data_IF_685228052650
#
_entry.id   IF_685228052650
#
_cell.length_a   1.000
_cell.length_b   1.000
_cell.length_c   1.000
_cell.angle_alpha   90.00
_cell.angle_beta   90.00
_cell.angle_gamma   90.00
#
_symmetry.space_group_name_H-M   'P 1'
#
loop_
_entity.id
_entity.type
_entity.pdbx_description
1 polymer ?
#
# COMPACT_ATOMS: atom_id res chain seq x y z
N UNK A 1 9.52 -85.60 47.42
CA UNK A 1 10.45 -84.03 47.49
C UNK A 1 10.72 -83.38 46.21
N UNK A 2 10.06 -82.69 45.81
CA UNK A 2 10.42 -81.41 45.91
C UNK A 2 11.34 -80.47 44.68
N UNK A 3 11.31 -80.35 44.11
CA UNK A 3 10.23 -78.76 43.76
C UNK A 3 11.13 -77.50 43.69
N UNK A 4 11.82 -76.43 43.18
CA UNK A 4 11.98 -75.31 42.87
C UNK A 4 13.51 -74.66 42.81
N UNK A 5 14.20 -74.24 41.45
CA UNK A 5 13.89 -73.20 41.10
C UNK A 5 13.99 -71.48 41.68
N UNK A 6 15.24 -71.01 40.61
CA UNK A 6 15.23 -69.54 40.77
C UNK A 6 17.12 -68.76 40.49
N UNK A 7 16.72 -68.05 39.38
CA UNK A 7 16.74 -67.22 39.36
C UNK A 7 18.76 -66.84 38.87
N UNK A 8 19.06 -66.30 37.81
CA UNK A 8 19.69 -64.99 37.78
C UNK A 8 19.92 -64.68 36.33
N UNK A 9 19.74 -63.46 35.64
CA UNK A 9 19.80 -62.19 35.26
C UNK A 9 19.50 -62.15 33.85
N UNK A 10 18.64 -61.10 33.97
CA UNK A 10 18.44 -60.54 32.41
C UNK A 10 19.98 -59.75 32.01
N UNK A 11 19.68 -59.61 30.37
CA UNK A 11 20.12 -58.16 29.91
C UNK A 11 20.70 -58.15 28.59
N UNK A 12 20.18 -58.95 27.54
CA UNK A 12 20.66 -58.68 25.85
C UNK A 12 20.13 -57.38 25.73
N UNK A 13 20.55 -56.27 25.39
CA UNK A 13 20.18 -55.39 24.60
C UNK A 13 18.60 -55.28 23.80
N UNK A 14 17.70 -54.68 23.69
CA UNK A 14 16.77 -54.46 23.24
C UNK A 14 17.54 -53.72 22.08
N UNK A 15 17.75 -53.51 21.05
CA UNK A 15 17.85 -53.03 20.01
C UNK A 15 16.76 -52.40 19.18
N UNK A 16 16.67 -51.09 19.85
CA UNK A 16 15.98 -49.98 19.20
C UNK A 16 16.04 -49.68 17.96
N UNK A 17 15.68 -49.98 16.88
CA UNK A 17 15.14 -49.26 15.82
C UNK A 17 14.26 -48.78 15.78
N UNK A 18 15.15 -47.31 16.57
CA UNK A 18 14.10 -45.95 16.12
C UNK A 18 14.54 -45.57 14.90
N UNK A 19 14.02 -46.18 13.88
CA UNK A 19 13.37 -45.48 12.79
C UNK A 19 12.85 -44.11 12.93
N UNK A 20 13.32 -42.81 13.54
CA UNK A 20 12.85 -41.70 13.56
C UNK A 20 12.70 -41.71 11.52
N UNK A 21 10.90 -41.78 11.49
CA UNK A 21 10.49 -41.27 10.28
C UNK A 21 10.88 -39.53 10.50
N UNK A 22 11.89 -39.62 9.18
CA UNK A 22 11.92 -38.20 8.50
C UNK A 22 11.28 -38.23 7.79
N UNK A 23 9.84 -37.33 8.09
CA UNK A 23 8.94 -37.00 7.27
C UNK A 23 9.80 -35.64 7.12
N UNK A 24 10.09 -35.45 5.47
CA UNK A 24 10.47 -34.17 5.14
C UNK A 24 9.45 -33.32 5.57
N UNK A 25 9.80 -32.35 6.53
CA UNK A 25 9.05 -31.35 6.69
C UNK A 25 8.30 -30.08 5.61
N UNK A 26 6.86 -30.36 5.42
CA UNK A 26 6.49 -30.24 4.21
C UNK A 26 7.39 -28.72 3.68
N UNK A 27 7.98 -28.65 2.75
CA UNK A 27 8.88 -27.72 2.18
C UNK A 27 7.79 -26.80 1.79
N UNK A 28 7.40 -25.67 2.27
CA UNK A 28 6.55 -24.61 1.97
C UNK A 28 6.99 -24.20 0.59
N UNK A 29 6.18 -24.98 -0.65
CA UNK A 29 7.03 -24.27 -1.66
C UNK A 29 6.37 -22.79 -2.38
N UNK A 30 7.19 -21.88 -1.83
CA UNK A 30 6.99 -20.15 -2.34
C UNK A 30 7.29 -20.14 -3.81
N UNK A 31 6.30 -19.37 -4.72
CA UNK A 31 6.27 -19.19 -6.03
C UNK A 31 7.33 -17.78 -6.18
N UNK A 32 8.05 -17.84 -6.70
CA UNK A 32 8.81 -16.47 -6.74
C UNK A 32 8.66 -16.31 -8.51
N UNK A 33 8.22 -15.05 -8.74
CA UNK A 33 7.69 -14.68 -10.00
C UNK A 33 8.34 -13.27 -10.40
N UNK A 34 9.55 -12.89 -11.02
CA UNK A 34 9.93 -11.79 -11.60
C UNK A 34 9.39 -11.11 -12.59
N UNK A 35 9.02 -9.80 -12.28
CA UNK A 35 8.87 -9.11 -13.97
C UNK A 35 9.65 -9.38 -15.09
N UNK A 36 10.76 -9.91 -15.28
CA UNK A 36 12.15 -10.33 -15.88
C UNK A 36 11.37 -11.48 -16.65
N UNK A 37 10.61 -12.46 -15.98
CA UNK A 37 10.25 -13.63 -16.72
C UNK A 37 9.52 -13.19 -17.51
N UNK A 38 8.94 -12.21 -17.65
CA UNK A 38 7.31 -11.91 -18.14
C UNK A 38 8.52 -10.68 -19.68
N UNK A 39 9.15 -10.42 -19.61
CA UNK A 39 10.06 -9.92 -20.99
C UNK A 39 10.33 -8.32 -20.39
N UNK A 40 9.64 -8.07 -18.88
CA UNK A 40 10.68 -6.95 -18.51
C UNK A 40 12.11 -6.33 -18.84
N UNK A 41 12.18 -5.05 -18.83
CA UNK A 41 13.58 -4.93 -19.29
C UNK A 41 14.39 -4.08 -18.26
N UNK A 42 13.21 -3.62 -17.37
CA UNK A 42 13.84 -2.75 -15.98
C UNK A 42 15.14 -1.89 -15.92
N UNK A 43 15.39 -1.18 -16.89
CA UNK A 43 16.36 0.15 -17.66
C UNK A 43 15.82 1.33 -17.01
N UNK A 44 14.55 1.34 -16.45
CA UNK A 44 13.69 2.86 -16.05
C UNK A 44 13.31 3.71 -17.79
N UNK A 45 13.40 3.35 -18.55
CA UNK A 45 13.23 3.80 -20.11
C UNK A 45 12.07 3.03 -20.87
N UNK A 46 12.43 1.78 -20.57
CA UNK A 46 11.41 0.85 -21.47
C UNK A 46 9.74 0.46 -20.83
N UNK A 47 8.90 0.78 -21.94
CA UNK A 47 7.59 0.67 -21.14
C UNK A 47 7.62 -0.73 -20.31
N UNK A 48 7.38 -0.99 -19.19
CA UNK A 48 7.10 -2.48 -19.10
C UNK A 48 6.20 -3.06 -18.23
N UNK A 49 5.04 -1.98 -18.54
CA UNK A 49 3.62 -2.37 -18.03
C UNK A 49 2.81 -3.49 -17.75
N UNK A 50 3.05 -4.04 -19.73
CA UNK A 50 3.17 -5.45 -19.96
C UNK A 50 3.58 -6.41 -19.36
N UNK A 51 4.47 -6.52 -18.93
CA UNK A 51 5.25 -7.86 -18.59
C UNK A 51 4.63 -7.39 -16.70
N UNK A 52 4.38 -6.29 -15.93
CA UNK A 52 3.55 -6.17 -14.82
C UNK A 52 2.22 -6.60 -14.42
N UNK A 53 1.18 -7.05 -16.03
CA UNK A 53 0.41 -7.49 -15.95
C UNK A 53 0.18 -8.44 -16.54
N UNK A 54 1.24 -9.18 -16.93
CA UNK A 54 1.15 -10.06 -17.19
C UNK A 54 1.92 -11.07 -15.92
N UNK A 55 2.32 -10.56 -15.13
CA UNK A 55 3.48 -10.98 -14.44
C UNK A 55 2.19 -11.52 -12.72
N UNK A 56 0.73 -10.14 -12.92
CA UNK A 56 0.06 -9.89 -12.06
C UNK A 56 -0.94 -10.98 -12.07
N UNK A 57 -1.15 -10.99 -13.03
CA UNK A 57 -2.45 -12.34 -14.07
C UNK A 57 -1.89 -14.00 -13.80
N UNK A 58 -0.61 -14.35 -13.54
CA UNK A 58 0.23 -15.22 -13.33
C UNK A 58 0.22 -15.16 -11.68
N UNK A 59 0.58 -14.29 -11.21
CA UNK A 59 0.33 -14.44 -9.93
C UNK A 59 -0.57 -14.82 -9.06
N UNK A 60 -1.64 -14.18 -9.12
CA UNK A 60 -3.29 -14.04 -9.14
C UNK A 60 -3.87 -15.66 -9.39
N UNK A 61 -3.14 -16.46 -10.64
CA UNK A 61 -3.96 -17.59 -11.05
C UNK A 61 -3.12 -18.95 -10.72
N UNK A 62 -1.93 -18.36 -9.70
CA UNK A 62 -0.87 -19.66 -9.19
C UNK A 62 -2.04 -20.07 -7.84
N UNK A 63 -2.21 -19.19 -6.89
CA UNK A 63 -2.35 -20.03 -5.52
C UNK A 63 -1.26 -21.29 -4.80
N UNK A 64 -1.54 -20.53 -4.01
CA UNK A 64 -0.04 -20.70 -2.69
C UNK A 64 0.94 -19.55 -2.29
N UNK A 65 1.83 -19.45 -1.71
CA UNK A 65 2.63 -18.48 -1.10
C UNK A 65 3.17 -18.03 -2.21
N UNK A 66 2.72 -16.74 -3.22
CA UNK A 66 3.29 -16.43 -4.54
C UNK A 66 3.63 -15.11 -3.91
N UNK A 67 4.88 -15.11 -4.37
CA UNK A 67 5.72 -13.60 -4.30
C UNK A 67 5.96 -13.07 -6.12
N UNK A 68 5.45 -11.77 -6.38
CA UNK A 68 5.67 -11.09 -7.41
C UNK A 68 7.05 -9.95 -6.81
N UNK A 69 7.84 -10.22 -7.82
CA UNK A 69 9.02 -9.53 -7.34
C UNK A 69 9.59 -8.38 -8.62
N UNK A 70 9.97 -7.66 -7.42
CA UNK A 70 10.61 -6.19 -8.27
C UNK A 70 12.58 -5.90 -7.78
N UNK A 71 13.33 -6.84 -8.54
CA UNK A 71 14.69 -7.17 -8.01
C UNK A 71 15.63 -5.84 -7.80
N UNK A 72 16.55 -5.85 -6.61
CA UNK A 72 17.37 -4.73 -6.79
C UNK A 72 17.76 -4.59 -8.19
N UNK A 73 18.18 -2.94 -8.37
CA UNK A 73 18.95 -2.77 -9.64
C UNK A 73 18.20 -2.83 -10.32
N UNK A 74 17.23 -3.30 -10.75
CA UNK A 74 16.00 -2.63 -11.67
C UNK A 74 15.09 -1.31 -11.76
N UNK A 75 14.52 -0.80 -12.79
CA UNK A 75 13.37 0.06 -12.39
C UNK A 75 12.87 -0.03 -13.65
N UNK A 76 11.73 -0.37 -13.13
CA UNK A 76 10.56 -0.80 -14.25
C UNK A 76 9.93 1.06 -14.58
N UNK A 77 9.55 1.08 -15.92
CA UNK A 77 8.66 2.74 -16.14
C UNK A 77 7.19 1.40 -16.53
N UNK A 78 6.41 2.15 -15.94
CA UNK A 78 4.80 1.64 -15.74
C UNK A 78 4.20 2.63 -15.89
N UNK A 79 3.49 2.25 -16.97
CA UNK A 79 1.99 3.51 -16.97
C UNK A 79 0.83 3.28 -16.66
N UNK A 80 -0.15 3.59 -16.69
CA UNK A 80 -1.56 3.24 -15.26
C UNK A 80 -1.82 2.17 -16.11
N UNK A 81 -2.34 1.43 -14.79
CA UNK A 81 -2.68 0.16 -14.85
C UNK A 81 -3.47 -0.80 -14.10
N UNK A 82 -4.56 -1.12 -14.22
CA UNK A 82 -5.28 -1.81 -13.21
C UNK A 82 -4.92 -3.12 -12.80
N UNK A 83 -4.38 -3.61 -11.79
CA UNK A 83 -4.40 -5.03 -11.26
C UNK A 83 -5.55 -5.11 -10.45
N UNK A 84 -6.40 -5.65 -10.60
CA UNK A 84 -7.52 -6.07 -10.40
C UNK A 84 -7.58 -7.93 -9.73
N UNK A 85 -8.54 -7.89 -8.64
CA UNK A 85 -8.68 -9.51 -8.41
C UNK A 85 -10.24 -9.78 -8.82
N UNK A 86 -10.58 -10.57 -7.93
CA UNK A 86 -10.28 -11.75 -6.77
C UNK A 86 -9.21 -12.82 -7.38
N UNK A 87 -8.30 -12.59 -6.67
CA UNK A 87 -7.19 -13.60 -6.73
C UNK A 87 -7.37 -15.22 -5.53
N UNK A 88 -6.53 -15.74 -6.36
CA UNK A 88 -6.83 -17.22 -5.75
C UNK A 88 -6.13 -17.46 -4.48
N UNK A 89 -5.36 -17.06 -3.81
CA UNK A 89 -4.48 -16.82 -2.88
C UNK A 89 -3.88 -15.54 -2.47
N UNK A 90 -3.13 -15.23 -1.44
CA UNK A 90 -2.17 -13.87 -0.95
C UNK A 90 -1.32 -13.68 -2.06
N UNK A 91 -1.34 -12.61 -2.04
CA UNK A 91 -0.35 -11.98 -3.64
C UNK A 91 0.91 -10.98 -2.49
N UNK A 92 2.86 -11.63 -2.41
CA UNK A 92 3.00 -10.83 -1.83
C UNK A 92 4.06 -10.14 -3.18
N UNK A 93 3.64 -8.89 -3.20
CA UNK A 93 4.59 -8.01 -3.84
C UNK A 93 5.88 -7.10 -3.25
N UNK A 94 6.91 -8.09 -3.64
CA UNK A 94 8.30 -7.56 -2.78
C UNK A 94 8.95 -6.62 -4.01
N UNK A 95 8.85 -5.59 -3.46
CA UNK A 95 9.47 -4.11 -4.46
C UNK A 95 10.88 -4.01 -3.36
N UNK A 96 11.89 -4.68 -4.13
CA UNK A 96 12.80 -4.50 -3.74
C UNK A 96 13.83 -3.38 -4.67
N UNK A 97 13.69 -3.11 -6.08
CA UNK A 97 14.18 -2.00 -7.07
C UNK A 97 13.32 -0.83 -6.81
N UNK A 98 12.98 -0.13 -8.29
CA UNK A 98 12.19 0.74 -8.94
C UNK A 98 10.56 0.55 -9.48
N UNK A 99 10.09 0.95 -8.76
CA UNK A 99 8.87 1.07 -10.02
C UNK A 99 8.18 2.70 -9.84
N UNK A 100 8.78 3.05 -11.48
CA UNK A 100 8.59 4.54 -11.81
C UNK A 100 7.76 5.20 -12.97
N UNK A 101 6.99 6.11 -12.78
CA UNK A 101 5.92 6.77 -13.78
C UNK A 101 6.13 6.93 -14.86
N UNK A 102 5.53 7.20 -16.13
CA UNK A 102 5.61 8.58 -17.02
C UNK A 102 5.62 9.67 -16.71
N UNK A 103 6.99 10.51 -17.28
CA UNK A 103 6.77 11.75 -16.79
C UNK A 103 5.83 13.02 -17.16
N UNK A 104 5.79 13.04 -18.04
CA UNK A 104 5.15 14.14 -18.84
C UNK A 104 3.11 13.68 -18.98
N UNK A 105 2.69 14.63 -18.21
CA UNK A 105 1.47 14.46 -18.38
C UNK A 105 0.42 14.24 -19.52
N UNK A 106 1.23 14.38 -20.55
CA UNK A 106 0.59 14.01 -22.18
C UNK A 106 0.62 12.45 -22.08
N UNK A 107 1.82 11.54 -21.85
CA UNK A 107 1.49 10.37 -21.74
C UNK A 107 0.45 9.57 -21.25
N UNK A 108 -0.62 10.14 -20.72
CA UNK A 108 -1.80 10.07 -19.21
C UNK A 108 -2.77 10.07 -20.48
N UNK A 109 -3.81 9.10 -19.92
CA UNK A 109 -5.01 9.50 -20.92
C UNK A 109 -5.94 9.94 -19.53
N UNK A 110 -7.20 10.52 -19.89
CA UNK A 110 -8.26 10.90 -19.02
C UNK A 110 -9.45 9.57 -19.06
N UNK A 111 -9.19 8.40 -19.47
CA UNK A 111 -9.46 7.70 -19.25
C UNK A 111 -9.12 6.60 -17.66
N UNK A 112 -7.90 7.32 -17.50
CA UNK A 112 -7.11 6.34 -16.58
C UNK A 112 -7.71 6.79 -15.14
N UNK A 113 -8.47 8.05 -15.45
CA UNK A 113 -9.16 8.61 -14.29
C UNK A 113 -8.65 8.90 -13.23
N UNK A 114 -7.56 9.08 -13.28
CA UNK A 114 -6.32 9.69 -12.17
C UNK A 114 -5.62 8.74 -10.98
N UNK A 115 -5.59 7.65 -12.17
CA UNK A 115 -5.17 6.61 -11.36
C UNK A 115 -4.03 5.78 -11.86
N UNK A 116 -2.92 5.81 -11.25
CA UNK A 116 -1.37 4.96 -11.74
C UNK A 116 -1.62 3.90 -11.56
N UNK A 117 -0.77 3.10 -9.99
CA UNK A 117 -0.86 1.31 -9.57
C UNK A 117 -2.39 1.68 -9.25
N UNK A 118 -3.21 0.91 -9.91
CA UNK A 118 -4.32 0.64 -9.03
C UNK A 118 -4.82 -1.08 -8.89
N UNK A 119 -5.12 -1.01 -7.40
CA UNK A 119 -5.52 -2.54 -7.21
C UNK A 119 -6.72 -2.45 -7.05
N UNK A 120 -7.37 -2.99 -7.68
CA UNK A 120 -9.54 -3.21 -7.26
C UNK A 120 -9.38 -4.55 -7.03
N UNK A 121 -10.23 -4.21 -5.81
CA UNK A 121 -10.91 -5.87 -5.36
C UNK A 121 -10.33 -7.16 -4.85
N UNK A 122 -8.80 -6.53 -4.19
CA UNK A 122 -7.65 -7.69 -4.34
C UNK A 122 -8.39 -7.73 -2.35
N UNK A 123 -8.04 -8.91 -2.23
CA UNK A 123 -7.76 -9.77 -1.17
C UNK A 123 -6.19 -10.23 -0.61
N UNK A 124 -6.11 -9.99 0.28
CA UNK A 124 -4.28 -10.81 1.03
C UNK A 124 -3.68 -10.07 0.23
N UNK A 125 -3.46 -9.03 0.07
CA UNK A 125 -2.34 -8.45 -0.52
C UNK A 125 -1.37 -7.49 0.41
N UNK A 126 0.00 -8.16 0.26
CA UNK A 126 1.01 -7.70 0.76
C UNK A 126 1.76 -6.86 -0.24
N UNK A 127 2.60 -5.67 0.68
CA UNK A 127 3.46 -5.22 -0.60
C UNK A 127 4.85 -4.69 0.27
N UNK A 128 5.97 -5.10 0.17
CA UNK A 128 6.87 -4.96 0.86
C UNK A 128 8.17 -4.55 -0.01
N UNK A 129 9.61 -4.81 0.72
CA UNK A 129 11.15 -4.99 0.26
C UNK A 129 12.11 -3.91 -0.06
N UNK A 130 11.48 -2.68 0.83
CA UNK A 130 12.79 -2.04 0.83
C UNK A 130 13.28 -1.08 0.11
N UNK A 131 12.16 -0.88 -1.57
CA UNK A 131 12.13 -0.19 -2.74
C UNK A 131 11.67 0.67 -2.83
N UNK A 132 11.41 1.26 -4.12
CA UNK A 132 10.99 2.76 -4.57
C UNK A 132 9.63 2.60 -5.53
N UNK A 133 8.70 3.63 -5.00
CA UNK A 133 7.91 3.64 -5.67
C UNK A 133 7.99 5.35 -6.36
N UNK A 134 8.34 5.51 -7.35
CA UNK A 134 8.14 7.01 -7.59
C UNK A 134 7.34 7.72 -8.67
N UNK A 135 6.28 8.67 -8.52
CA UNK A 135 5.39 9.18 -8.97
C UNK A 135 5.76 10.51 -10.03
N UNK A 136 6.92 10.63 -9.98
CA UNK A 136 7.39 11.54 -11.23
C UNK A 136 6.79 12.72 -11.25
N UNK A 137 6.08 13.22 -10.20
CA UNK A 137 5.27 14.15 -10.16
C UNK A 137 5.53 15.55 -10.50
N UNK A 138 6.50 16.03 -10.61
CA UNK A 138 7.31 17.44 -11.35
C UNK A 138 6.40 17.96 -12.11
N UNK A 139 6.36 17.27 -13.27
CA UNK A 139 5.45 18.14 -14.56
C UNK A 139 3.85 18.20 -13.89
N UNK A 140 3.21 17.60 -13.55
CA UNK A 140 1.89 17.59 -12.85
C UNK A 140 1.93 18.97 -11.93
N UNK A 141 2.87 18.82 -11.16
CA UNK A 141 3.14 19.94 -10.10
C UNK A 141 3.58 21.53 -11.01
N UNK A 142 3.91 21.85 -12.07
CA UNK A 142 4.39 22.81 -12.50
C UNK A 142 2.58 23.10 -13.28
N UNK A 143 1.83 22.10 -14.03
CA UNK A 143 0.82 22.93 -14.17
C UNK A 143 0.06 23.29 -13.16
N UNK A 144 0.06 22.76 -12.30
CA UNK A 144 -1.03 23.05 -10.89
C UNK A 144 -0.32 25.11 -10.68
N UNK A 145 -1.43 25.96 -10.83
CA UNK A 145 -1.41 27.04 -10.52
C UNK A 145 -2.20 27.55 -9.14
N UNK A 146 -1.11 28.09 -8.07
CA UNK A 146 -2.28 28.47 -6.75
C UNK A 146 -3.04 29.88 -6.78
N UNK A 147 -2.07 30.49 -8.07
CA UNK A 147 -3.69 31.71 -8.17
C UNK A 147 -4.43 31.70 -8.93
N UNK A 148 -5.67 32.61 -8.53
CA UNK A 148 -7.28 32.96 -9.35
C UNK A 148 -6.96 33.37 -10.57
N UNK A 149 -5.78 34.08 -11.23
CA UNK A 149 -5.96 34.25 -12.50
C UNK A 149 -5.14 33.60 -13.17
N UNK A 150 -4.97 32.63 -12.71
CA UNK A 150 -3.86 31.60 -13.68
C UNK A 150 -4.91 30.78 -14.72
N UNK A 151 -4.75 30.83 -16.00
CA UNK A 151 -5.47 30.32 -17.34
C UNK A 151 -4.68 28.49 -17.11
N UNK A 152 -4.54 27.78 -16.41
CA UNK A 152 -3.47 26.80 -16.13
C UNK A 152 -4.41 25.63 -17.75
N UNK A 153 -4.22 25.96 -18.73
CA UNK A 153 -4.53 24.18 -19.53
C UNK A 153 -4.12 23.36 -19.29
N UNK A 154 -4.67 22.49 -17.80
CA UNK A 154 -4.65 21.38 -17.30
C UNK A 154 -5.29 20.65 -18.77
N UNK A 155 -4.39 19.81 -19.37
CA UNK A 155 -4.17 18.24 -20.39
C UNK A 155 -5.67 17.44 -20.03
N UNK A 156 -5.32 17.47 -18.17
CA UNK A 156 -6.01 16.36 -17.32
C UNK A 156 -6.79 16.71 -16.24
N UNK A 157 -8.18 16.50 -16.55
CA UNK A 157 -8.76 17.14 -15.36
C UNK A 157 -8.47 16.39 -13.99
N UNK A 158 -8.01 15.66 -13.57
CA UNK A 158 -7.41 15.21 -12.44
C UNK A 158 -6.04 14.52 -12.23
N UNK A 159 -4.95 14.69 -11.27
CA UNK A 159 -3.58 14.49 -11.64
C UNK A 159 -3.43 12.51 -10.73
N UNK A 160 -2.87 11.76 -11.19
CA UNK A 160 -3.01 10.52 -10.67
C UNK A 160 -2.83 9.97 -9.21
N UNK A 161 -3.53 8.93 -8.55
CA UNK A 161 -2.80 8.29 -7.57
C UNK A 161 -2.19 7.44 -7.69
N UNK A 162 -0.95 7.49 -6.57
CA UNK A 162 0.42 6.82 -7.02
C UNK A 162 -0.07 5.10 -7.16
N UNK A 163 -0.43 4.68 -5.92
CA UNK A 163 -0.83 3.32 -5.22
C UNK A 163 -2.27 3.76 -4.90
N UNK A 164 -3.24 3.36 -5.45
CA UNK A 164 -4.98 3.34 -5.22
C UNK A 164 -5.14 1.79 -5.12
N UNK A 165 -5.79 1.71 -3.79
CA UNK A 165 -5.96 0.35 -3.34
C UNK A 165 -8.09 0.90 -3.31
N UNK A 166 -8.62 0.03 -4.10
CA UNK A 166 -10.06 0.20 -4.09
C UNK A 166 -10.71 -1.13 -4.06
N UNK A 167 -11.54 -0.82 -2.97
CA UNK A 167 -12.78 -2.18 -2.83
C UNK A 167 -11.71 -3.13 -2.44
N UNK A 168 -10.74 -3.34 -2.04
CA UNK A 168 -9.65 -3.92 -1.17
C UNK A 168 -9.79 -4.58 0.07
N UNK A 169 -9.24 -5.86 0.33
CA UNK A 169 -9.48 -6.69 2.30
C UNK A 169 -8.13 -7.44 2.24
N UNK A 170 -7.93 -6.70 3.63
CA UNK A 170 -6.63 -6.81 4.04
C UNK A 170 -5.24 -6.97 3.83
N UNK A 171 -5.21 -5.49 3.11
CA UNK A 171 -3.91 -5.08 2.74
C UNK A 171 -2.89 -4.68 3.74
N UNK A 172 -1.72 -5.00 3.21
CA UNK A 172 -0.56 -4.57 4.43
C UNK A 172 0.44 -3.81 3.03
N UNK A 173 0.58 -2.44 3.60
CA UNK A 173 1.97 -1.95 2.94
C UNK A 173 2.96 -1.71 3.73
N UNK A 174 4.41 -2.11 3.71
CA UNK A 174 5.26 -2.53 4.59
C UNK A 174 6.94 -1.89 3.94
N UNK A 175 7.35 -0.59 4.68
CA UNK A 175 8.59 -0.69 4.43
C UNK A 175 9.05 0.01 3.37
N UNK A 176 8.43 0.51 2.34
CA UNK A 176 8.90 0.96 1.13
C UNK A 176 8.87 2.24 1.30
N UNK A 177 9.80 3.09 -0.14
CA UNK A 177 10.05 4.54 -0.34
C UNK A 177 8.46 4.78 -1.10
N UNK A 178 7.73 5.79 -1.26
CA UNK A 178 7.10 6.13 -2.33
C UNK A 178 7.03 7.54 -2.33
N UNK A 179 7.40 7.86 -3.63
CA UNK A 179 8.10 9.35 -3.47
C UNK A 179 7.30 10.40 -4.88
N UNK A 180 7.20 11.50 -4.97
CA UNK A 180 7.14 11.86 -6.09
C UNK A 180 5.53 12.27 -6.76
N UNK A 181 4.61 11.92 -5.60
CA UNK A 181 3.39 11.12 -6.14
C UNK A 181 2.49 12.67 -6.91
N UNK A 182 1.77 12.12 -7.88
CA UNK A 182 1.60 13.21 -8.97
C UNK A 182 0.26 13.83 -7.48
N UNK A 183 -0.61 13.46 -6.79
CA UNK A 183 -2.00 13.62 -5.85
C UNK A 183 -1.70 13.02 -5.01
N UNK A 184 -1.74 11.85 -4.58
CA UNK A 184 -2.04 10.83 -3.38
C UNK A 184 -0.60 9.92 -3.74
N UNK A 185 -0.09 9.62 -2.72
CA UNK A 185 1.00 8.63 -2.58
C UNK A 185 0.33 7.22 -2.67
N UNK A 186 -0.65 7.39 -1.33
CA UNK A 186 -1.22 6.10 -1.02
C UNK A 186 -2.75 6.15 -1.09
N UNK A 187 -3.86 5.74 -1.54
CA UNK A 187 -5.21 5.91 -1.25
C UNK A 187 -5.86 4.36 -1.02
N UNK A 188 -5.99 4.64 -0.36
CA UNK A 188 -7.18 3.14 0.50
C UNK A 188 -8.94 3.93 0.27
N UNK A 189 -9.23 3.01 -0.86
CA UNK A 189 -10.93 3.41 -1.17
C UNK A 189 -12.09 2.62 -0.96
N UNK A 190 -12.81 2.58 -0.08
CA UNK A 190 -13.81 1.51 0.31
C UNK A 190 -12.95 0.05 1.12
N UNK A 191 -11.69 0.18 1.55
CA UNK A 191 -10.94 -0.52 2.34
C UNK A 191 -11.64 -1.62 3.64
N UNK A 192 -11.02 -2.49 3.52
CA UNK A 192 -11.65 -3.17 5.22
C UNK A 192 -10.17 -3.63 5.45
N UNK A 193 -9.89 -3.47 6.75
CA UNK A 193 -8.20 -4.18 7.24
C UNK A 193 -7.19 -3.61 6.59
N UNK A 194 -6.49 -2.80 6.46
CA UNK A 194 -5.56 -1.70 5.96
C UNK A 194 -4.37 -1.76 7.08
N UNK A 195 -2.89 -1.89 6.83
CA UNK A 195 -2.00 -1.83 7.70
C UNK A 195 -0.94 -1.03 6.63
N UNK A 196 -0.70 0.20 6.80
CA UNK A 196 0.72 0.83 6.51
C UNK A 196 1.54 1.07 7.85
N UNK A 197 2.30 0.76 7.10
CA UNK A 197 3.55 0.68 8.50
C UNK A 197 4.96 1.00 8.10
N UNK A 198 6.19 1.70 8.56
CA UNK A 198 7.44 1.54 8.42
C UNK A 198 7.90 1.94 6.80
N UNK A 199 7.03 2.69 6.32
CA UNK A 199 7.05 3.47 5.20
C UNK A 199 7.90 5.15 4.69
N UNK A 200 8.66 5.35 4.17
CA UNK A 200 8.87 6.64 3.65
C UNK A 200 7.97 7.30 2.37
N UNK A 201 7.39 8.68 3.20
CA UNK A 201 6.91 9.07 2.15
C UNK A 201 6.90 10.56 1.92
N UNK A 202 7.75 10.65 0.75
CA UNK A 202 8.14 12.15 0.80
C UNK A 202 8.10 12.52 -1.00
N UNK A 203 7.73 13.79 -0.93
CA UNK A 203 7.75 14.62 -1.97
C UNK A 203 8.34 16.42 -1.55
N UNK A 204 8.84 16.50 -2.60
CA UNK A 204 9.30 18.34 -2.29
C UNK A 204 8.21 19.35 -1.45
N UNK A 205 8.62 19.93 -0.39
CA UNK A 205 7.80 20.90 0.29
C UNK A 205 6.82 21.49 -0.74
N UNK A 206 7.29 22.45 -1.93
CA UNK A 206 6.11 22.92 -2.54
C UNK A 206 5.69 22.35 -3.88
N UNK A 207 5.28 20.53 -3.25
CA UNK A 207 4.23 20.42 -4.15
C UNK A 207 2.91 20.36 -3.78
N UNK A 208 2.50 20.93 -4.65
CA UNK A 208 0.99 21.52 -4.19
C UNK A 208 -0.44 20.11 -3.92
N UNK A 209 -0.59 20.63 -3.21
CA UNK A 209 -1.83 19.71 -2.52
C UNK A 209 -1.70 17.91 -2.44
N UNK A 210 -0.51 17.68 -2.44
CA UNK A 210 0.01 16.13 -2.33
C UNK A 210 -0.20 15.85 -1.23
N UNK A 211 -0.84 14.50 -0.85
CA UNK A 211 -1.73 13.83 0.20
C UNK A 211 -0.33 12.78 0.57
N UNK A 212 -0.22 12.26 1.70
CA UNK A 212 0.90 10.74 1.73
C UNK A 212 -0.48 9.71 1.61
N UNK A 213 -1.32 9.95 2.68
CA UNK A 213 -2.26 8.45 2.88
C UNK A 213 -3.62 9.24 2.82
N UNK A 214 -4.72 9.12 1.33
CA UNK A 214 -6.10 9.07 1.65
C UNK A 214 -6.34 8.19 2.25
N UNK A 215 -7.22 8.18 3.36
CA UNK A 215 -8.53 7.13 3.77
C UNK A 215 -9.69 7.71 3.20
N UNK A 216 -10.53 6.73 2.57
CA UNK A 216 -12.12 7.28 2.03
C UNK A 216 -12.63 6.06 2.04
N UNK A 217 -13.97 6.59 3.21
CA UNK A 217 -14.40 4.93 3.31
C UNK A 217 -14.39 3.74 3.74
N UNK A 218 -13.27 4.38 4.65
CA UNK A 218 -12.55 2.69 5.05
C UNK A 218 -12.53 1.91 6.30
N UNK A 219 -12.21 1.24 6.73
CA UNK A 219 -12.85 0.64 7.98
C UNK A 219 -11.25 -0.21 8.45
N UNK A 220 -11.00 -0.53 9.75
CA UNK A 220 -10.14 -1.30 10.15
C UNK A 220 -8.45 -0.33 9.94
N UNK A 221 -8.38 0.09 9.72
CA UNK A 221 -7.29 0.98 8.78
C UNK A 221 -6.18 1.43 10.15
N UNK A 222 -5.10 1.05 10.16
CA UNK A 222 -3.05 1.24 10.79
C UNK A 222 -2.42 1.65 10.18
N UNK A 223 -2.52 2.81 10.41
CA UNK A 223 -1.00 3.78 9.98
C UNK A 223 0.03 3.63 11.09
N UNK A 224 0.94 3.28 10.67
CA UNK A 224 2.11 3.46 11.95
C UNK A 224 3.62 3.28 11.39
N UNK A 225 4.44 4.01 12.20
CA UNK A 225 5.98 4.15 12.12
C UNK A 225 6.39 4.79 10.93
N UNK A 226 5.24 5.45 10.58
CA UNK A 226 5.44 6.26 9.11
C UNK A 226 5.99 7.75 8.97
N UNK A 227 6.98 8.01 7.97
CA UNK A 227 7.60 9.31 7.32
C UNK A 227 7.05 9.94 6.57
N UNK A 228 6.36 10.89 7.11
CA UNK A 228 5.85 12.00 6.32
C UNK A 228 6.59 13.00 5.77
N UNK A 229 7.06 13.73 4.47
CA UNK A 229 7.47 14.97 4.07
C UNK A 229 6.38 15.12 2.53
N UNK A 230 5.56 15.91 2.83
CA UNK A 230 4.87 16.36 1.59
C UNK A 230 4.12 17.44 1.41
N UNK A 231 3.89 18.07 0.49
CA UNK A 231 3.74 19.74 0.17
C UNK A 231 1.82 19.77 0.69
N UNK A 232 1.05 18.76 0.81
CA UNK A 232 -0.49 18.92 1.61
C UNK A 232 -0.41 18.24 3.06
N UNK A 233 -1.44 17.42 2.82
CA UNK A 233 -2.02 16.26 4.19
C UNK A 233 -0.86 15.03 4.06
N UNK A 234 -0.39 14.89 5.17
CA UNK A 234 0.47 13.54 5.56
C UNK A 234 -0.60 12.69 5.41
N UNK A 235 -1.66 12.68 5.87
CA UNK A 235 -2.97 11.61 6.29
C UNK A 235 -4.67 12.48 6.52
N UNK A 236 -4.91 12.19 5.32
CA UNK A 236 -6.44 12.49 5.29
C UNK A 236 -7.55 11.74 5.19
N UNK A 237 -8.59 11.77 5.90
CA UNK A 237 -9.38 10.73 6.19
C UNK A 237 -10.88 11.18 6.09
N UNK A 238 -11.50 10.73 5.02
CA UNK A 238 -12.76 11.02 4.57
C UNK A 238 -13.53 10.01 4.14
N UNK A 239 -15.26 10.38 3.76
CA UNK A 239 -16.36 10.00 4.17
C UNK A 239 -16.81 8.95 5.02
N UNK A 240 -17.38 7.58 5.01
CA UNK A 240 -17.81 7.01 6.00
C UNK A 240 -16.54 5.68 6.76
N UNK A 241 -15.27 6.64 6.51
CA UNK A 241 -14.27 6.19 7.45
C UNK A 241 -14.49 6.12 8.74
N UNK A 242 -14.34 4.38 9.44
CA UNK A 242 -14.06 4.36 10.86
C UNK A 242 -13.03 3.60 11.23
N UNK A 243 -12.85 3.42 12.74
CA UNK A 243 -11.92 2.37 13.32
C UNK A 243 -10.17 2.77 12.52
N UNK A 244 -9.85 4.08 12.84
CA UNK A 244 -8.48 4.08 12.25
C UNK A 244 -7.57 4.51 13.68
N UNK A 245 -6.45 4.05 12.96
CA UNK A 245 -5.63 4.01 14.20
C UNK A 245 -4.09 4.97 13.71
N UNK A 246 -3.41 6.02 14.03
CA UNK A 246 -2.58 6.63 14.06
C UNK A 246 -1.55 6.40 14.69
N UNK A 247 -0.59 5.68 14.42
CA UNK A 247 0.74 6.12 15.96
C UNK A 247 1.68 5.94 15.41
N UNK A 248 2.97 6.31 16.02
CA UNK A 248 4.32 6.98 15.77
C UNK A 248 4.64 7.60 14.25
N UNK A 249 3.62 8.79 13.81
CA UNK A 249 3.75 9.13 12.68
C UNK A 249 4.97 10.12 12.95
N UNK A 250 5.50 10.52 12.01
CA UNK A 250 6.13 11.63 12.28
C UNK A 250 5.89 12.60 10.64
N UNK A 251 5.32 13.85 10.85
CA UNK A 251 4.45 14.15 9.41
C UNK A 251 5.09 15.59 9.35
N UNK A 252 5.78 16.48 8.65
CA UNK A 252 6.33 17.23 8.00
C UNK A 252 7.60 17.72 7.24
N UNK A 253 7.71 18.74 6.22
CA UNK A 253 6.95 19.58 6.49
C UNK A 253 5.43 19.19 5.61
N UNK A 254 4.03 19.84 5.50
CA UNK A 254 3.10 20.12 4.99
C UNK A 254 1.97 20.82 5.86
N UNK A 255 0.78 20.28 5.54
CA UNK A 255 -0.56 20.30 5.63
C UNK A 255 -0.84 19.68 7.59
N UNK A 256 -0.65 18.97 7.58
CA UNK A 256 -0.63 17.94 8.63
C UNK A 256 -1.73 16.95 8.65
N UNK A 257 -2.24 16.16 9.74
CA UNK A 257 -3.80 15.63 9.53
C UNK A 257 -4.67 16.41 9.53
N UNK A 258 -5.22 15.62 8.31
CA UNK A 258 -6.73 16.15 7.84
C UNK A 258 -7.76 14.93 8.16
N UNK A 259 -9.11 15.68 8.80
CA UNK A 259 -10.21 14.55 8.99
C UNK A 259 -11.60 15.50 8.45
N UNK A 260 -12.21 14.84 7.77
CA UNK A 260 -13.62 15.38 6.98
C UNK A 260 -13.03 15.56 5.75
N UNK A 261 -14.19 16.11 4.91
CA UNK A 261 -14.07 16.55 3.28
C UNK A 261 -14.99 15.84 2.58
N UNK A 262 -15.35 15.86 1.69
CA UNK A 262 -15.97 15.41 1.09
C UNK A 262 -17.83 15.30 0.63
N UNK A 263 -18.57 15.71 0.16
CA UNK A 263 -20.04 16.27 0.46
C UNK A 263 -20.33 16.09 -0.87
N UNK A 264 -21.17 15.15 -2.04
CA UNK A 264 -22.16 15.09 -2.96
C UNK A 264 -23.19 14.08 -2.69
N UNK A 265 -23.41 13.17 -1.84
CA UNK A 265 -24.69 12.34 -1.41
C UNK A 265 -25.17 12.70 -0.26
N UNK A 266 -26.53 12.28 -0.29
CA UNK A 266 -27.19 12.48 1.22
C UNK A 266 -27.43 11.26 2.04
N UNK A 267 -26.21 10.62 1.93
CA UNK A 267 -26.45 10.00 3.30
C UNK A 267 -25.99 10.24 4.40
N UNK A 268 -26.27 9.85 5.41
CA UNK A 268 -25.72 10.00 6.73
C UNK A 268 -24.22 9.82 6.50
N UNK A 269 -23.13 10.67 6.43
CA UNK A 269 -21.56 10.04 6.79
C UNK A 269 -20.70 10.13 7.50
N UNK A 270 -20.54 9.26 8.32
CA UNK A 270 -19.89 9.04 9.80
C UNK A 270 -18.52 8.64 9.76
N UNK A 271 -17.50 9.81 10.21
CA UNK A 271 -16.26 9.35 10.55
C UNK A 271 -16.18 8.99 12.35
N UNK A 272 -15.74 8.19 12.64
CA UNK A 272 -15.48 7.64 13.84
C UNK A 272 -14.50 6.88 14.36
N UNK A 273 -14.06 6.84 15.50
CA UNK A 273 -13.27 5.58 16.63
C UNK A 273 -11.97 6.56 15.63
N UNK A 274 -11.36 7.17 15.62
CA UNK A 274 -10.06 7.49 15.30
C UNK A 274 -9.34 7.86 16.16
N UNK A 275 -8.37 6.59 16.43
CA UNK A 275 -7.05 6.90 17.55
C UNK A 275 -5.84 7.31 17.13
N UNK A 276 -5.33 8.58 17.78
CA UNK A 276 -3.98 9.09 17.55
C UNK A 276 -3.24 8.43 18.50
N UNK A 277 -2.05 8.46 18.33
CA UNK A 277 -0.73 7.74 19.59
C UNK A 277 0.44 7.82 19.11
N UNK A 278 0.86 9.10 19.91
CA UNK A 278 2.82 9.17 19.19
C UNK A 278 2.69 9.84 18.02
N UNK A 279 2.67 11.39 18.08
CA UNK A 279 2.41 12.04 16.40
C UNK A 279 4.17 12.62 17.05
N UNK A 280 4.70 13.12 16.05
CA UNK A 280 5.49 13.95 15.76
C UNK A 280 5.35 15.18 14.76
N UNK A 281 4.67 15.75 14.79
CA UNK A 281 4.44 16.95 13.79
C UNK A 281 5.31 18.30 13.79
N UNK A 282 5.66 19.05 12.63
CA UNK A 282 6.84 19.31 12.92
C UNK A 282 7.08 20.10 11.48
N UNK A 283 7.33 21.91 11.13
CA UNK A 283 7.21 22.38 9.99
C UNK A 283 6.11 22.38 9.22
N UNK A 284 4.95 21.70 9.72
CA UNK A 284 3.42 21.94 9.20
C UNK A 284 2.39 23.21 9.78
N UNK A 285 1.63 23.36 8.27
CA UNK A 285 0.60 24.47 8.89
C UNK A 285 -0.42 24.14 9.57
N UNK A 286 -0.87 22.97 9.91
CA UNK A 286 -1.78 22.47 11.07
C UNK A 286 -1.20 21.16 11.25
N UNK A 287 -1.11 21.00 12.90
CA UNK A 287 -1.12 19.87 13.84
C UNK A 287 -2.53 18.89 12.85
N UNK A 288 -3.46 18.86 13.90
CA UNK A 288 -4.50 18.27 13.08
C UNK A 288 -5.74 19.47 12.87
N UNK A 289 -6.12 19.15 11.28
CA UNK A 289 -7.38 19.53 11.15
C UNK A 289 -8.66 19.34 11.03
N UNK A 290 -9.47 19.57 11.41
CA UNK A 290 -10.89 18.96 11.29
C UNK A 290 -12.38 19.89 10.28
N UNK A 291 -12.54 19.35 9.07
CA UNK A 291 -13.41 20.13 8.30
C UNK A 291 -14.79 20.10 7.70
N UNK A 292 -15.87 20.28 8.37
CA UNK A 292 -17.20 19.61 7.58
C UNK A 292 -17.64 20.33 6.15
N UNK A 293 -17.93 19.81 5.62
CA UNK A 293 -18.90 20.40 4.50
C UNK A 293 -19.73 20.42 4.61
N UNK A 294 -20.40 21.78 4.40
CA UNK A 294 -22.10 22.32 4.56
C UNK A 294 -22.86 20.65 3.63
N UNK A 295 -22.82 19.69 4.42
CA UNK A 295 -23.87 18.76 3.99
C UNK A 295 -25.36 18.61 5.31
N UNK A 296 -26.49 18.44 5.23
CA UNK A 296 -27.70 18.52 6.17
C UNK A 296 -26.90 17.42 7.55
N UNK A 297 -26.23 16.82 7.46
CA UNK A 297 -26.03 16.08 8.51
C UNK A 297 -24.81 15.53 8.54
N UNK A 298 -23.55 16.30 8.34
CA UNK A 298 -22.27 15.13 9.04
C UNK A 298 -21.67 15.19 10.52
N UNK A 299 -20.85 14.01 10.60
CA UNK A 299 -21.15 13.09 12.20
C UNK A 299 -19.42 13.01 11.75
N UNK A 300 -18.69 13.77 12.81
CA UNK A 300 -17.51 13.41 13.58
C UNK A 300 -17.75 13.32 14.46
N UNK A 301 -17.04 12.04 15.35
CA UNK A 301 -17.31 11.34 16.64
C UNK A 301 -16.15 10.76 17.35
N UNK A 302 -15.53 10.44 18.02
CA UNK A 302 -14.69 9.73 18.79
C UNK A 302 -13.37 9.62 17.86
N UNK A 303 -13.10 11.23 18.54
CA UNK A 303 -11.46 11.40 17.64
C UNK A 303 -10.35 11.53 19.13
N UNK A 304 -9.89 10.71 19.27
CA UNK A 304 -8.61 10.73 20.38
C UNK A 304 -7.46 10.80 20.41
#
# INVERSE_FOLDING_TARGET
MALRARTTLLLAALAGAAAALLLPGAVEAHVLLSLDDFGAVGDGIANDTHALVDAWKAACATGGHTYLNVPVGKSYQIWPVTLAGPCRDEINLLISGNIIAPESPEEWSDGDQGRWLHFRGVGDLSLSGGGIVDGRGQQWWAGTCEDENCTSHRQHEVAPMALHFEDCRDVSVKGITVQNAQRQHLAFTRCHGVEASYLRVTSPEHSPATVGVLVAGSTDVHIKHDLFSVGGDCVSIVGDSSDIKLKAISCGPGLGISIGGLSQNQSDHRIHKIKTDTMFIANTKNGLSIYEVIAPFPFIKDVM
#
